data_IF_127356335402
#
_entry.id   IF_127356335402
#
_cell.length_a   1.000
_cell.length_b   1.000
_cell.length_c   1.000
_cell.angle_alpha   90.00
_cell.angle_beta   90.00
_cell.angle_gamma   90.00
#
_symmetry.space_group_name_H-M   'P 1'
#
loop_
_entity.id
_entity.type
_entity.pdbx_description
1 polymer ?
#
# COMPACT_ATOMS: atom_id res chain seq x y z
N UNK A 1 -12.42 -22.98 4.78
CA UNK A 1 -11.22 -22.44 4.91
C UNK A 1 -10.13 -22.96 4.08
N UNK A 2 -10.03 -24.16 3.30
CA UNK A 2 -8.58 -24.32 2.81
C UNK A 2 -8.21 -23.63 1.32
N UNK A 3 -9.38 -23.41 0.71
CA UNK A 3 -8.66 -22.69 -0.58
C UNK A 3 -7.65 -21.13 -0.43
N UNK A 4 -8.35 -20.60 0.70
CA UNK A 4 -7.14 -18.96 0.90
C UNK A 4 -5.49 -19.48 1.28
N UNK A 5 -5.46 -20.72 1.87
CA UNK A 5 -4.59 -21.33 2.13
C UNK A 5 -3.37 -21.78 0.97
N UNK A 6 -4.54 -22.67 0.28
CA UNK A 6 -3.74 -23.37 -1.10
C UNK A 6 -3.49 -21.99 -1.73
N UNK A 7 -4.11 -21.02 -2.25
CA UNK A 7 -3.52 -19.96 -3.27
C UNK A 7 -2.62 -18.97 -2.32
N UNK A 8 -2.66 -19.06 -1.09
CA UNK A 8 -0.97 -18.12 -0.56
C UNK A 8 0.15 -19.30 -1.08
N UNK A 9 -0.09 -20.20 -0.61
CA UNK A 9 0.96 -21.39 -0.57
C UNK A 9 1.54 -21.40 -1.51
N UNK A 10 0.57 -21.44 -3.00
CA UNK A 10 1.09 -21.64 -3.83
C UNK A 10 1.58 -20.43 -5.06
N UNK A 11 1.65 -19.01 -4.20
CA UNK A 11 1.72 -17.95 -3.89
C UNK A 11 3.11 -17.72 -4.08
N UNK A 12 3.51 -18.39 -2.48
CA UNK A 12 5.09 -18.14 -1.90
C UNK A 12 6.19 -19.22 -2.67
N UNK A 13 5.06 -20.42 -3.09
CA UNK A 13 6.08 -21.69 -3.46
C UNK A 13 6.94 -20.81 -5.05
N UNK A 14 5.86 -19.92 -6.13
CA UNK A 14 6.22 -19.40 -7.14
C UNK A 14 6.95 -18.74 -7.02
N UNK A 15 6.68 -18.00 -6.03
CA UNK A 15 8.12 -16.99 -5.48
C UNK A 15 9.16 -17.20 -5.23
N UNK A 16 9.48 -18.34 -4.79
CA UNK A 16 10.51 -18.99 -4.10
C UNK A 16 11.10 -19.74 -5.50
N UNK A 17 10.93 -20.17 -6.13
CA UNK A 17 11.02 -20.84 -7.32
C UNK A 17 11.38 -19.78 -8.46
N UNK A 18 10.90 -18.75 -8.70
CA UNK A 18 11.05 -18.22 -9.65
C UNK A 18 12.38 -17.48 -9.44
N UNK A 19 13.11 -16.88 -8.16
CA UNK A 19 14.35 -16.82 -7.60
C UNK A 19 15.39 -17.31 -8.36
N UNK A 20 15.11 -18.77 -8.45
CA UNK A 20 16.53 -19.95 -8.88
C UNK A 20 16.62 -19.19 -10.63
N UNK A 21 15.46 -18.27 -11.33
CA UNK A 21 15.98 -17.70 -12.39
C UNK A 21 15.99 -16.62 -12.51
N UNK A 22 15.42 -15.82 -12.01
CA UNK A 22 15.58 -14.48 -11.84
C UNK A 22 16.11 -13.43 -10.72
N UNK A 23 16.95 -14.83 -9.86
CA UNK A 23 17.76 -13.75 -8.68
C UNK A 23 16.44 -13.43 -7.64
N UNK A 24 17.24 -12.96 -6.94
CA UNK A 24 16.51 -11.95 -5.30
C UNK A 24 15.79 -10.71 -6.29
N UNK A 25 16.52 -10.19 -6.61
CA UNK A 25 16.31 -8.63 -7.23
C UNK A 25 15.54 -8.72 -8.15
N UNK A 26 15.27 -10.00 -8.94
CA UNK A 26 14.43 -9.79 -9.95
C UNK A 26 12.65 -10.28 -9.84
N UNK A 27 12.93 -11.02 -8.77
CA UNK A 27 11.93 -11.75 -7.97
C UNK A 27 10.97 -10.68 -7.45
N UNK A 28 12.27 -9.48 -6.43
CA UNK A 28 11.30 -8.29 -5.66
C UNK A 28 10.86 -7.89 -6.89
N UNK A 29 11.22 -7.57 -8.12
CA UNK A 29 11.10 -6.55 -8.68
C UNK A 29 9.61 -6.97 -9.49
N UNK A 30 9.40 -8.05 -9.93
CA UNK A 30 8.64 -8.48 -10.62
C UNK A 30 7.06 -9.23 -9.21
N UNK A 31 7.31 -9.03 -7.91
CA UNK A 31 6.53 -9.28 -6.87
C UNK A 31 5.84 -7.70 -6.45
N UNK A 32 7.00 -6.62 -6.42
CA UNK A 32 6.44 -5.12 -6.39
C UNK A 32 5.41 -4.95 -7.57
N UNK A 33 6.24 -5.11 -8.69
CA UNK A 33 4.82 -4.57 -10.07
C UNK A 33 3.55 -5.14 -10.31
N UNK A 34 3.43 -6.77 -9.64
CA UNK A 34 2.52 -7.31 -9.60
C UNK A 34 1.34 -6.92 -8.10
N UNK A 35 2.36 -6.62 -7.33
CA UNK A 35 1.06 -5.80 -6.02
C UNK A 35 1.02 -4.41 -6.61
N UNK A 36 1.63 -3.81 -6.78
CA UNK A 36 1.68 -2.40 -7.78
C UNK A 36 -0.07 -2.62 -8.49
N UNK A 37 0.14 -3.41 -9.61
CA UNK A 37 -1.10 -3.73 -10.51
C UNK A 37 -2.32 -4.28 -9.80
N UNK A 38 -2.40 -5.34 -8.33
CA UNK A 38 -3.54 -5.69 -8.29
C UNK A 38 -3.93 -4.57 -7.13
N UNK A 39 -3.38 -3.60 -6.93
CA UNK A 39 -3.53 -2.41 -6.15
C UNK A 39 -4.35 -1.80 -6.52
N UNK A 40 -4.00 -1.55 -7.73
CA UNK A 40 -5.02 -0.54 -8.80
C UNK A 40 -6.19 -1.30 -9.01
N UNK A 41 -5.94 -2.26 -9.34
CA UNK A 41 -7.39 -3.34 -10.20
C UNK A 41 -8.17 -3.11 -8.95
N UNK A 42 -7.55 -3.74 -7.51
CA UNK A 42 -9.02 -3.91 -6.11
C UNK A 42 -9.20 -2.11 -5.84
N UNK A 43 -8.69 -1.70 -6.38
CA UNK A 43 -8.95 0.53 -6.00
C UNK A 43 -10.20 0.54 -6.99
N UNK A 44 -9.98 -0.32 -8.40
CA UNK A 44 -10.87 0.13 -9.41
C UNK A 44 -12.35 -0.70 -9.62
N UNK A 45 -12.18 -2.17 -8.86
CA UNK A 45 -13.18 -2.83 -8.58
C UNK A 45 -14.22 -2.12 -7.19
N UNK A 46 -13.18 -1.61 -6.22
CA UNK A 46 -14.14 -0.79 -4.92
C UNK A 46 -14.78 0.12 -5.56
N UNK A 47 -13.65 1.21 -6.39
CA UNK A 47 -14.52 2.07 -6.93
C UNK A 47 -16.04 2.45 -7.65
N UNK A 48 -15.83 0.97 -8.73
CA UNK A 48 -17.39 0.32 -9.46
C UNK A 48 -18.23 0.30 -7.85
N UNK A 49 -17.74 -0.62 -7.12
CA UNK A 49 -18.58 -0.84 -6.18
C UNK A 49 -19.41 0.41 -5.56
N UNK A 50 -17.96 1.18 -5.44
CA UNK A 50 -18.41 2.92 -4.64
C UNK A 50 -19.81 3.58 -5.22
N UNK A 51 -19.61 3.48 -6.98
CA UNK A 51 -20.53 4.18 -7.82
C UNK A 51 -21.79 3.16 -7.96
N UNK A 52 -22.05 1.97 -7.22
CA UNK A 52 -23.33 1.05 -7.24
C UNK A 52 -23.77 1.59 -6.08
N UNK A 53 -23.02 1.17 -4.92
CA UNK A 53 -23.32 1.75 -3.15
C UNK A 53 -22.25 2.73 -2.64
N UNK A 54 -22.69 3.93 -2.47
CA UNK A 54 -21.64 4.48 -1.75
C UNK A 54 -21.35 4.90 -0.83
N UNK A 55 -20.69 3.41 -0.35
CA UNK A 55 -20.44 3.28 1.46
C UNK A 55 -19.17 4.04 1.45
N UNK A 56 -18.88 4.39 2.92
CA UNK A 56 -17.44 4.82 3.28
C UNK A 56 -16.34 3.67 3.52
N UNK A 57 -16.87 2.66 3.80
CA UNK A 57 -15.90 1.34 3.16
C UNK A 57 -15.58 1.40 1.79
N UNK A 58 -16.16 0.75 0.71
CA UNK A 58 -15.74 1.24 -0.42
C UNK A 58 -14.76 1.97 -1.03
N UNK A 59 -15.30 3.76 -0.52
CA UNK A 59 -14.36 4.71 -0.48
C UNK A 59 -12.81 4.84 0.48
N UNK A 60 -12.64 4.22 1.69
CA UNK A 60 -11.64 4.34 2.30
C UNK A 60 -11.01 3.14 1.23
N UNK A 61 -11.36 1.81 0.90
CA UNK A 61 -10.86 0.75 -0.42
C UNK A 61 -10.22 1.87 -1.13
N UNK A 62 -11.02 2.33 -1.78
CA UNK A 62 -10.52 3.03 -3.08
C UNK A 62 -9.28 4.11 -2.57
N UNK A 63 -9.23 4.69 -2.09
CA UNK A 63 -8.03 5.56 -1.75
C UNK A 63 -6.87 4.48 -1.47
N UNK A 64 -7.55 4.31 -0.29
CA UNK A 64 -5.73 3.33 0.12
C UNK A 64 -5.48 2.21 -1.00
N UNK A 65 -6.24 1.75 -1.63
CA UNK A 65 -5.48 1.16 -2.65
C UNK A 65 -5.21 1.48 -4.18
N UNK A 66 -5.30 2.76 -4.24
CA UNK A 66 -5.05 3.50 -5.30
C UNK A 66 -3.72 4.26 -4.79
N UNK A 67 -3.75 5.00 -3.65
CA UNK A 67 -2.18 5.52 -3.04
C UNK A 67 -1.15 4.46 -2.84
N UNK A 68 -1.64 3.11 -2.51
CA UNK A 68 -0.65 2.14 -2.20
C UNK A 68 -0.20 1.58 -3.75
N UNK A 69 -1.00 1.04 -4.68
CA UNK A 69 -1.01 1.01 -5.90
C UNK A 69 -0.19 1.96 -6.71
N UNK A 70 -0.29 2.91 -6.69
CA UNK A 70 0.45 4.67 -7.47
C UNK A 70 1.96 4.32 -6.80
N UNK A 71 2.19 4.05 -5.20
CA UNK A 71 3.14 4.33 -4.48
C UNK A 71 4.29 2.78 -4.64
N UNK A 72 3.48 1.76 -4.89
CA UNK A 72 4.20 1.05 -5.77
C UNK A 72 4.39 0.96 -6.79
N UNK A 73 3.53 1.05 -8.06
CA UNK A 73 3.67 1.27 -9.14
C UNK A 73 4.99 2.36 -9.38
N UNK A 74 5.03 3.59 -8.81
CA UNK A 74 5.95 4.30 -9.01
C UNK A 74 7.64 3.72 -8.78
N UNK A 75 7.60 3.23 -7.97
CA UNK A 75 9.21 2.35 -7.11
C UNK A 75 9.36 1.53 -8.11
N UNK A 76 8.35 0.90 -8.40
CA UNK A 76 8.36 -0.40 -9.65
C UNK A 76 8.92 0.20 -11.06
N UNK A 77 8.29 1.55 -11.60
CA UNK A 77 9.22 2.17 -12.26
C UNK A 77 10.21 2.89 -12.27
N UNK A 78 10.90 3.03 -11.29
CA UNK A 78 11.95 3.63 -10.69
C UNK A 78 13.13 2.76 -11.12
N UNK A 79 12.68 1.39 -10.45
CA UNK A 79 13.82 0.61 -10.28
C UNK A 79 13.74 0.01 -11.64
N UNK A 80 12.74 0.10 -12.84
CA UNK A 80 12.21 -0.21 -14.40
C UNK A 80 13.46 0.63 -15.12
N UNK A 81 13.63 2.21 -14.48
CA UNK A 81 14.32 3.08 -15.09
C UNK A 81 15.32 3.01 -14.85
N UNK A 82 16.46 2.14 -14.18
CA UNK A 82 17.32 2.39 -13.72
C UNK A 82 17.21 3.73 -12.75
N UNK A 83 16.23 3.70 -11.86
CA UNK A 83 16.90 4.91 -11.20
C UNK A 83 16.78 6.16 -10.82
N UNK A 84 16.14 6.84 -11.92
CA UNK A 84 16.44 8.00 -12.16
C UNK A 84 15.95 9.21 -10.71
N UNK A 85 17.05 9.75 -10.79
CA UNK A 85 17.16 10.80 -9.81
C UNK A 85 16.14 11.15 -9.01
N UNK A 86 15.73 12.04 -10.21
CA UNK A 86 14.21 12.93 -9.91
C UNK A 86 12.53 11.91 -9.91
N UNK A 87 12.97 10.36 -9.81
CA UNK A 87 11.61 10.41 -9.44
C UNK A 87 11.67 10.08 -7.73
N UNK A 88 13.04 9.58 -7.71
CA UNK A 88 13.34 10.07 -5.39
C UNK A 88 12.88 10.77 -5.07
N UNK A 89 12.45 11.81 -6.10
CA UNK A 89 12.02 13.44 -5.32
C UNK A 89 11.02 14.11 -5.76
N UNK A 90 10.47 13.31 -6.32
CA UNK A 90 9.01 14.06 -7.21
C UNK A 90 7.86 14.34 -6.26
N UNK A 91 7.21 15.37 -5.95
CA UNK A 91 5.85 15.62 -4.89
C UNK A 91 4.29 14.38 -5.17
N UNK A 92 4.38 13.69 -6.42
CA UNK A 92 4.03 12.86 -6.72
C UNK A 92 3.72 11.82 -5.47
N UNK A 93 5.06 11.26 -5.16
CA UNK A 93 5.07 10.03 -4.11
C UNK A 93 4.21 10.60 -2.89
N UNK A 94 4.54 12.13 -2.33
CA UNK A 94 3.87 12.40 -1.46
C UNK A 94 2.03 12.32 -1.38
N UNK A 95 1.99 12.53 -2.94
CA UNK A 95 0.13 13.00 -3.10
C UNK A 95 -0.38 11.57 -3.21
N UNK A 96 0.41 10.58 -3.39
CA UNK A 96 -0.13 9.27 -3.21
C UNK A 96 0.11 8.46 -1.68
N UNK A 97 1.22 9.24 -1.23
CA UNK A 97 1.32 8.72 0.35
C UNK A 97 -0.07 9.68 1.23
N UNK A 98 -0.44 10.60 1.06
CA UNK A 98 -1.62 11.17 1.30
C UNK A 98 -3.24 10.63 1.15
N UNK A 99 -2.93 10.22 -0.22
CA UNK A 99 -4.40 9.33 -0.55
C UNK A 99 -4.28 8.01 -0.14
N UNK A 100 -3.22 7.61 0.26
CA UNK A 100 -3.18 6.15 0.88
C UNK A 100 -3.78 6.23 2.79
N UNK A 101 -2.94 7.19 3.35
CA UNK A 101 -2.91 7.73 4.76
C UNK A 101 -4.55 7.76 5.04
N UNK A 102 -5.19 8.81 3.92
CA UNK A 102 -6.50 9.34 4.08
C UNK A 102 -7.46 7.91 3.80
N UNK A 103 -7.55 6.73 2.99
CA UNK A 103 -8.44 6.04 2.67
C UNK A 103 -7.88 4.37 3.86
N UNK A 104 -6.94 4.65 4.31
CA UNK A 104 -6.75 3.70 5.29
C UNK A 104 -7.11 4.61 6.65
N UNK A 105 -7.15 5.95 7.05
CA UNK A 105 -8.09 6.07 8.39
C UNK A 105 -9.41 6.45 7.73
N UNK A 106 -10.34 6.25 6.89
CA UNK A 106 -10.97 6.25 6.53
C UNK A 106 -11.91 4.69 7.18
N UNK A 107 -10.50 3.56 6.48
CA UNK A 107 -11.11 2.12 6.37
C UNK A 107 -11.27 1.74 8.30
N UNK A 108 -9.97 2.41 8.75
CA UNK A 108 -10.24 2.18 10.13
C UNK A 108 -11.46 2.66 10.92
N UNK A 109 -11.77 3.89 10.53
CA UNK A 109 -13.22 4.26 10.97
C UNK A 109 -14.02 3.54 10.65
N UNK A 110 -14.30 2.81 9.72
CA UNK A 110 -15.15 2.09 9.51
C UNK A 110 -15.08 0.55 10.34
N UNK A 111 -14.19 0.10 9.76
CA UNK A 111 -13.97 -1.26 11.22
C UNK A 111 -14.44 -1.16 12.45
N UNK A 112 -13.88 -0.28 13.50
CA UNK A 112 -14.04 0.97 14.48
C UNK A 112 -15.58 0.41 14.76
N UNK A 113 -16.45 1.29 14.16
CA UNK A 113 -17.55 1.55 14.50
C UNK A 113 -18.18 0.26 14.63
N UNK A 114 -17.62 -0.86 14.19
CA UNK A 114 -18.38 -2.56 14.03
C UNK A 114 -18.23 -2.73 15.79
N UNK A 115 -17.15 -1.87 16.39
CA UNK A 115 -16.96 -2.61 18.10
C UNK A 115 -17.50 -1.39 18.83
N UNK A 116 -18.01 -0.59 18.36
CA UNK A 116 -18.94 0.44 19.40
C UNK A 116 -18.02 1.72 19.54
N UNK A 117 -16.44 1.39 19.41
CA UNK A 117 -16.13 2.35 19.80
C UNK A 117 -16.67 4.15 18.64
N UNK A 118 -15.93 5.63 19.47
CA UNK A 118 -15.89 6.61 19.02
C UNK A 118 -15.45 6.69 17.08
N UNK A 119 -16.12 6.73 15.92
CA UNK A 119 -15.18 7.63 14.85
C UNK A 119 -13.93 7.78 14.92
N UNK A 120 -13.80 8.97 15.70
CA UNK A 120 -12.67 9.76 15.68
C UNK A 120 -11.58 9.07 16.85
N UNK A 121 -12.36 7.91 17.46
CA UNK A 121 -10.80 6.75 18.11
C UNK A 121 -10.09 6.55 17.04
N UNK A 122 -10.35 5.90 15.90
CA UNK A 122 -9.60 5.45 14.97
C UNK A 122 -8.45 6.30 13.72
N UNK A 123 -8.40 7.28 14.64
CA UNK A 123 -7.82 8.52 13.57
C UNK A 123 -6.10 8.06 14.82
N UNK A 124 -6.95 7.70 16.12
CA UNK A 124 -5.42 7.49 17.02
C UNK A 124 -4.72 6.75 16.19
N UNK A 125 -5.21 5.28 15.37
CA UNK A 125 -4.29 4.68 14.96
C UNK A 125 -2.82 4.81 13.96
N UNK A 126 -3.88 5.96 13.28
CA UNK A 126 -2.99 6.49 11.97
C UNK A 126 -2.13 8.14 13.01
N UNK A 127 -2.46 8.75 13.87
CA UNK A 127 -1.60 9.02 14.71
C UNK A 127 -0.63 8.55 15.53
N UNK A 128 -0.78 7.30 16.00
CA UNK A 128 0.17 6.23 16.69
C UNK A 128 1.37 6.32 15.63
N UNK A 129 0.64 5.42 13.86
CA UNK A 129 1.79 5.56 13.64
C UNK A 129 2.49 6.20 12.77
N UNK A 130 2.19 7.27 12.65
CA UNK A 130 2.91 8.91 12.30
C UNK A 130 3.58 9.25 13.76
N UNK A 131 3.12 8.97 14.97
CA UNK A 131 4.23 9.00 15.97
C UNK A 131 5.19 8.83 16.26
N UNK A 132 5.54 6.94 16.02
CA UNK A 132 6.33 5.90 16.11
C UNK A 132 7.27 6.41 14.71
N UNK A 133 6.64 6.62 13.61
CA UNK A 133 7.27 6.75 12.56
C UNK A 133 8.41 8.24 12.73
N UNK A 134 7.88 9.06 13.07
CA UNK A 134 8.87 10.18 13.46
C UNK A 134 9.65 10.15 14.92
N UNK A 135 9.12 9.80 15.58
CA UNK A 135 10.41 9.41 16.67
C UNK A 135 11.42 8.28 16.17
N UNK A 136 10.69 7.28 15.28
CA UNK A 136 12.21 6.20 14.80
C UNK A 136 13.28 7.45 13.73
N UNK A 137 12.55 8.31 12.77
CA UNK A 137 13.32 9.01 12.13
C UNK A 137 14.20 10.21 13.11
N UNK A 138 13.29 11.05 14.09
CA UNK A 138 14.39 11.58 15.30
C UNK A 138 15.27 10.87 16.22
N UNK A 139 14.91 9.45 16.47
CA UNK A 139 16.22 8.80 17.01
C UNK A 139 17.42 8.07 16.34
N UNK A 140 17.16 7.93 15.13
CA UNK A 140 17.80 7.47 14.21
C UNK A 140 18.74 8.36 13.79
N UNK A 141 18.50 9.83 13.46
CA UNK A 141 19.00 10.61 12.83
C UNK A 141 18.81 10.70 10.74
N UNK A 142 18.03 9.34 10.87
CA UNK A 142 18.24 9.18 9.35
C UNK A 142 17.24 10.40 9.14
N UNK A 143 17.96 11.19 8.17
CA UNK A 143 17.74 12.18 7.45
C UNK A 143 17.08 10.88 5.84
N UNK A 144 16.10 11.00 5.58
CA UNK A 144 15.21 10.12 4.60
C UNK A 144 16.24 9.90 2.60
N UNK A 145 17.25 9.18 3.40
CA UNK A 145 18.23 9.22 2.30
C UNK A 145 17.18 7.87 1.13
N UNK A 146 16.76 8.75 0.07
CA UNK A 146 15.97 7.93 -0.75
C UNK A 146 16.73 6.66 -1.63
N UNK A 147 16.02 6.10 -1.40
CA UNK A 147 16.65 4.43 -1.61
C UNK A 147 16.51 4.55 -3.39
#
# INVERSE_FOLDING_TARGET
MKFPLTCAAAMFLFLCTLQFGAGLDGTYRLAYGTLGLMSCAISGTFLWLWRINATPLATGMVLSWAGGGGMLGWWWCYALLDGPLWMSRHPALLAFASVYLVGAGLHFAVIGSGFGFPKWSWMLVVAVALGLALTITVLTGLAFSPM
#
